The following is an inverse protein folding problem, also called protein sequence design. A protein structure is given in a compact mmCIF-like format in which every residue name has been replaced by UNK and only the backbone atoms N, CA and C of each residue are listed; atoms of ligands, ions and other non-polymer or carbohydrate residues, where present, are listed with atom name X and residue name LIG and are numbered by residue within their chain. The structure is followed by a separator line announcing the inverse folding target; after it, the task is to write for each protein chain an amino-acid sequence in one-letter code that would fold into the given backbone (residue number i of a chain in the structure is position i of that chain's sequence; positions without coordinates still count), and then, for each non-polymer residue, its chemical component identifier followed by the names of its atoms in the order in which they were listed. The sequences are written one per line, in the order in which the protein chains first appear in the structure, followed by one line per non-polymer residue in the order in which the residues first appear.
data_IF_926996287276
#
_entry.id   IF_926996287276
#
_cell.length_a   1.000
_cell.length_b   1.000
_cell.length_c   1.000
_cell.angle_alpha   90.00
_cell.angle_beta   90.00
_cell.angle_gamma   90.00
#
_symmetry.space_group_name_H-M   'P 1'
#
loop_
_entity.id
_entity.type
_entity.pdbx_description
1 polymer ?
#
# COMPACT_ATOMS: atom_id res chain seq x y z
N UNK A 1 4.52 -9.47 -20.88
CA UNK A 1 3.49 -9.46 -19.55
C UNK A 1 4.16 -11.07 -18.80
N UNK A 2 4.28 -10.84 -17.51
CA UNK A 2 4.68 -11.92 -16.73
C UNK A 2 3.02 -12.36 -15.86
N UNK A 3 2.30 -13.63 -16.37
CA UNK A 3 1.09 -13.75 -15.66
C UNK A 3 1.14 -14.58 -14.33
N UNK A 4 2.18 -14.81 -14.19
CA UNK A 4 2.67 -15.14 -12.44
C UNK A 4 2.68 -13.76 -11.38
N UNK A 5 2.99 -12.78 -11.79
CA UNK A 5 2.80 -12.06 -11.28
C UNK A 5 1.98 -10.51 -11.49
N UNK A 6 1.16 -11.12 -12.58
CA UNK A 6 0.14 -10.30 -13.33
C UNK A 6 -1.10 -10.09 -11.82
N UNK A 7 -1.22 -9.32 -11.55
CA UNK A 7 -2.36 -9.02 -10.20
C UNK A 7 -3.14 -7.45 -10.58
N UNK A 8 -4.44 -8.00 -10.39
CA UNK A 8 -5.42 -6.88 -9.95
C UNK A 8 -6.03 -6.41 -9.09
N UNK A 9 -6.58 -5.21 -9.18
CA UNK A 9 -7.21 -4.43 -7.58
C UNK A 9 -7.95 -3.23 -8.37
N UNK A 10 -8.47 -2.89 -7.22
CA UNK A 10 -9.50 -1.78 -7.74
C UNK A 10 -8.60 -0.45 -6.11
N UNK A 11 -9.16 0.05 -6.19
CA UNK A 11 -8.55 1.86 -5.48
C UNK A 11 -10.53 1.58 -4.15
N UNK A 12 -9.71 1.61 -3.22
CA UNK A 12 -10.68 1.46 -2.44
C UNK A 12 -10.76 2.61 -1.16
N UNK A 13 -11.71 2.83 -0.05
CA UNK A 13 -12.11 3.82 0.94
C UNK A 13 -12.63 3.19 1.92
N UNK A 14 -12.36 3.85 3.14
CA UNK A 14 -12.43 2.82 4.66
C UNK A 14 -13.46 3.72 5.15
N UNK A 15 -14.09 4.72 4.60
CA UNK A 15 -15.51 5.44 4.68
C UNK A 15 -15.29 6.36 5.74
N UNK A 16 -14.28 6.76 6.09
CA UNK A 16 -14.27 7.90 6.74
C UNK A 16 -13.30 8.84 6.29
N UNK A 17 -12.98 9.09 5.12
CA UNK A 17 -12.23 9.65 3.82
C UNK A 17 -13.09 10.98 3.78
N UNK A 18 -12.77 12.60 3.48
CA UNK A 18 -13.24 13.79 3.60
C UNK A 18 -13.49 13.63 1.77
N UNK A 19 -12.88 13.07 1.09
CA UNK A 19 -13.22 12.98 -0.32
C UNK A 19 -12.72 11.61 -1.17
N UNK A 20 -13.90 11.34 -1.86
CA UNK A 20 -13.89 10.17 -2.10
C UNK A 20 -12.69 10.66 -3.54
N UNK A 21 -13.30 11.55 -3.90
CA UNK A 21 -12.99 11.36 -5.64
C UNK A 21 -11.02 11.66 -5.81
N UNK A 22 -11.00 12.30 -4.31
CA UNK A 22 -9.43 12.44 -3.81
C UNK A 22 -9.01 11.17 -3.57
N UNK A 23 -9.19 10.58 -2.64
CA UNK A 23 -9.10 9.13 -2.22
C UNK A 23 -8.85 7.84 -3.22
N UNK A 24 -9.64 7.90 -4.36
CA UNK A 24 -9.71 6.68 -5.17
C UNK A 24 -9.39 6.95 -6.64
N UNK A 25 -9.09 8.39 -7.02
CA UNK A 25 -8.67 8.61 -8.68
C UNK A 25 -7.53 9.47 -8.24
N UNK A 26 -7.99 11.06 -8.16
CA UNK A 26 -6.34 11.49 -7.93
C UNK A 26 -5.28 11.71 -6.80
N UNK A 27 -5.69 11.44 -5.89
CA UNK A 27 -4.52 10.83 -5.11
C UNK A 27 -3.66 9.56 -5.82
N UNK A 28 -4.11 9.07 -6.14
CA UNK A 28 -3.22 7.81 -6.66
C UNK A 28 -2.39 8.02 -7.71
N UNK A 29 -3.46 8.34 -8.45
CA UNK A 29 -2.87 9.07 -9.98
C UNK A 29 -1.35 10.10 -9.88
N UNK A 30 -1.66 11.65 -8.50
CA UNK A 30 -0.94 12.44 -8.65
C UNK A 30 0.70 11.58 -7.78
N UNK A 31 0.52 10.29 -7.40
CA UNK A 31 1.26 9.87 -6.50
C UNK A 31 2.34 8.97 -7.60
N UNK A 32 1.40 8.22 -8.49
CA UNK A 32 2.38 7.35 -9.45
C UNK A 32 2.86 8.45 -10.47
N UNK A 33 2.38 9.74 -10.57
CA UNK A 33 2.80 10.57 -11.79
C UNK A 33 4.19 11.69 -11.20
N UNK A 34 4.40 11.59 -9.34
CA UNK A 34 4.80 12.35 -9.39
C UNK A 34 6.74 12.19 -9.72
N UNK A 35 7.37 13.13 -10.32
CA UNK A 35 8.66 12.64 -11.06
C UNK A 35 9.85 12.55 -9.90
N UNK A 36 9.26 13.36 -8.42
CA UNK A 36 10.06 13.46 -7.73
C UNK A 36 10.18 11.87 -6.22
N UNK A 37 9.01 11.25 -6.88
CA UNK A 37 8.65 9.74 -6.26
C UNK A 37 9.62 9.02 -7.28
N UNK A 38 11.06 8.74 -7.67
CA UNK A 38 11.20 7.92 -8.26
C UNK A 38 11.64 6.24 -7.46
N UNK A 39 11.45 6.11 -7.08
CA UNK A 39 11.64 4.63 -6.23
C UNK A 39 10.30 4.19 -5.98
N UNK A 40 10.48 2.84 -6.06
CA UNK A 40 9.10 2.32 -5.95
C UNK A 40 8.93 0.60 -5.58
N UNK A 41 8.54 0.27 -4.37
CA UNK A 41 8.47 -1.26 -3.80
C UNK A 41 7.05 -1.83 -3.76
N UNK A 42 6.54 -2.62 -4.66
CA UNK A 42 5.67 -3.14 -4.71
C UNK A 42 5.59 -4.46 -4.02
N UNK A 43 4.40 -4.74 -3.66
CA UNK A 43 4.11 -5.89 -2.68
C UNK A 43 2.55 -6.66 -2.45
N UNK A 44 2.28 -7.40 -3.17
CA UNK A 44 0.68 -8.21 -2.43
C UNK A 44 0.80 -8.35 -0.67
N UNK A 45 0.21 -8.97 -0.20
CA UNK A 45 0.01 -9.35 1.01
C UNK A 45 -2.11 -9.42 1.26
N UNK A 46 -1.74 -10.71 2.18
CA UNK A 46 -3.08 -11.49 2.76
C UNK A 46 -3.08 -11.53 3.94
N UNK A 47 -4.13 -10.99 4.57
CA UNK A 47 -4.12 -11.32 6.22
C UNK A 47 -4.33 -12.51 6.72
N UNK A 48 -4.04 -13.16 7.32
CA UNK A 48 -4.70 -14.36 7.96
C UNK A 48 -5.98 -14.08 8.69
N UNK A 49 -7.03 -15.33 8.42
CA UNK A 49 -8.52 -14.91 8.69
C UNK A 49 -8.55 -15.20 10.01
N UNK A 50 -7.83 -14.74 11.08
CA UNK A 50 -7.87 -14.59 12.56
C UNK A 50 -7.85 -13.28 12.78
N UNK A 51 -7.35 -12.39 11.86
CA UNK A 51 -7.98 -10.83 11.78
C UNK A 51 -9.00 -10.96 11.59
N UNK A 52 -9.51 -11.56 10.75
CA UNK A 52 -11.43 -11.02 10.43
C UNK A 52 -12.39 -11.53 11.86
N UNK A 53 -11.71 -12.91 12.60
CA UNK A 53 -12.60 -12.64 13.79
C UNK A 53 -12.49 -12.19 14.98
N UNK A 54 -11.31 -11.24 14.65
CA UNK A 54 -11.19 -10.29 15.83
C UNK A 54 -12.81 -8.87 16.46
N UNK A 55 -12.93 -8.45 17.48
CA UNK A 55 -13.91 -7.62 17.43
C UNK A 55 -13.48 -6.19 16.79
N UNK A 56 -14.40 -5.73 15.86
CA UNK A 56 -14.08 -4.44 15.11
C UNK A 56 -13.35 -3.16 16.10
N UNK A 57 -13.62 -3.04 17.40
CA UNK A 57 -12.48 -2.41 18.11
C UNK A 57 -11.07 -2.90 18.16
N UNK A 58 -10.94 -3.89 18.26
CA UNK A 58 -9.06 -4.85 17.98
C UNK A 58 -9.58 -4.39 17.01
N UNK A 59 -9.58 -4.76 15.82
CA UNK A 59 -9.19 -4.79 14.25
C UNK A 59 -9.02 -2.96 14.25
N UNK A 60 -9.78 -2.21 14.80
CA UNK A 60 -9.68 -0.71 14.57
C UNK A 60 -7.90 -0.23 15.22
N UNK A 61 -7.83 -0.81 16.60
CA UNK A 61 -6.62 -0.62 17.23
C UNK A 61 -5.54 -1.14 16.11
N UNK A 62 -5.13 -1.73 15.95
CA UNK A 62 -4.19 -2.71 14.89
C UNK A 62 -4.03 -1.83 13.95
N UNK A 63 -5.22 -2.00 13.41
CA UNK A 63 -4.75 -0.80 11.71
C UNK A 63 -4.39 0.63 12.39
N UNK A 64 -4.36 1.16 13.11
CA UNK A 64 -4.14 2.41 13.78
C UNK A 64 -2.75 2.57 14.10
N UNK A 65 -2.00 1.37 14.71
CA UNK A 65 -0.86 1.14 15.40
C UNK A 65 -0.16 1.17 13.79
N UNK A 66 -0.63 0.31 12.59
CA UNK A 66 -0.05 -0.05 11.64
C UNK A 66 0.16 1.72 10.51
N UNK A 67 -0.89 1.54 10.39
CA UNK A 67 -1.22 3.15 10.05
C UNK A 67 -0.24 4.45 10.46
N UNK A 68 -0.26 4.48 11.99
CA UNK A 68 0.80 5.34 12.41
C UNK A 68 2.38 5.69 11.70
N UNK A 69 2.66 4.28 11.57
CA UNK A 69 3.66 4.36 10.74
C UNK A 69 3.65 4.92 9.43
N UNK A 70 2.72 4.37 8.82
CA UNK A 70 3.12 5.04 7.55
C UNK A 70 2.56 6.89 7.19
N UNK A 71 1.84 7.34 8.65
CA UNK A 71 1.39 8.83 8.44
C UNK A 71 2.64 9.19 8.85
N UNK A 72 3.70 8.35 9.92
CA UNK A 72 4.60 9.26 10.18
C UNK A 72 5.81 9.99 8.76
N UNK A 73 5.76 8.89 8.08
CA UNK A 73 6.79 8.54 6.83
C UNK A 73 6.36 9.57 6.00
N UNK A 74 4.89 9.54 5.77
CA UNK A 74 3.88 10.49 4.63
C UNK A 74 4.13 11.80 5.28
N UNK A 75 4.03 11.94 6.25
CA UNK A 75 4.05 13.41 6.97
C UNK A 75 5.71 13.83 6.88
N UNK A 76 6.40 13.55 6.93
CA UNK A 76 8.03 13.61 6.87
C UNK A 76 8.53 13.36 4.97
N UNK A 77 7.32 13.36 4.24
CA UNK A 77 7.86 13.26 2.53
C UNK A 77 8.50 12.04 2.15
N UNK A 78 8.88 11.27 2.93
CA UNK A 78 9.69 9.74 2.69
C UNK A 78 9.15 8.54 2.00
N UNK A 79 7.58 8.76 2.43
CA UNK A 79 7.01 7.09 1.19
C UNK A 79 5.76 8.03 1.63
N UNK A 80 5.38 7.68 0.29
CA UNK A 80 3.66 7.99 -0.37
C UNK A 80 3.46 6.21 -0.29
N UNK A 81 1.92 6.04 -0.15
CA UNK A 81 1.56 5.07 -0.64
C UNK A 81 0.40 4.53 -1.52
N UNK A 82 0.72 3.77 -3.05
CA UNK A 82 -0.83 4.03 -3.61
C UNK A 82 -1.40 2.10 -3.22
N UNK A 83 -2.46 1.69 -2.86
CA UNK A 83 -3.07 1.02 -2.37
C UNK A 83 -4.20 0.07 -3.05
N UNK A 84 -3.96 -1.35 -3.55
CA UNK A 84 -5.66 -1.71 -3.83
C UNK A 84 -5.50 -2.64 -3.64
N UNK A 85 -6.96 -2.98 -3.57
CA UNK A 85 -7.56 -4.05 -2.83
C UNK A 85 -7.90 -5.21 -3.82
N UNK A 86 -7.55 -6.03 -3.59
CA UNK A 86 -7.16 -7.55 -4.55
C UNK A 86 -8.39 -8.77 -4.42
N UNK A 87 -8.92 -8.32 -3.32
CA UNK A 87 -10.31 -9.63 -3.00
C UNK A 87 -11.20 -10.44 -4.39
N UNK A 88 -10.73 -11.21 -4.62
CA UNK A 88 -11.65 -12.31 -5.48
C UNK A 88 -10.82 -11.51 -7.13
N UNK A 89 -9.75 -11.06 -7.11
CA UNK A 89 -10.04 -10.06 -8.61
C UNK A 89 -8.63 -10.84 -9.46
N UNK A 90 -7.79 -12.03 -8.10
CA UNK A 90 -6.48 -12.08 -9.04
C UNK A 90 -6.57 -13.80 -8.19
N UNK A 91 -5.77 -14.34 -9.27
CA UNK A 91 -5.64 -15.67 -8.58
C UNK A 91 -4.69 -16.42 -7.73
N UNK A 92 -3.90 -15.42 -6.94
CA UNK A 92 -3.48 -15.97 -5.42
C UNK A 92 -4.04 -15.30 -4.47
N UNK A 93 -5.34 -14.87 -4.63
CA UNK A 93 -6.31 -14.51 -3.64
C UNK A 93 -5.83 -13.46 -2.51
N UNK A 94 -4.70 -12.63 -2.95
CA UNK A 94 -4.18 -11.65 -2.03
C UNK A 94 -5.21 -10.61 -2.03
N UNK A 95 -5.45 -10.12 -0.80
CA UNK A 95 -6.46 -8.77 -0.10
C UNK A 95 -6.13 -7.73 -0.62
N UNK A 96 -4.75 -7.60 -0.88
CA UNK A 96 -3.45 -5.72 -1.20
C UNK A 96 -2.59 -6.24 -2.07
N UNK A 97 -2.71 -5.07 -2.92
CA UNK A 97 -1.57 -4.47 -3.30
C UNK A 97 -0.84 -3.22 -2.84
N UNK A 98 -0.08 -3.16 -2.56
CA UNK A 98 0.72 -1.94 -1.68
C UNK A 98 1.96 -1.63 -2.80
N UNK A 99 1.50 -0.57 -3.02
CA UNK A 99 2.88 0.39 -3.54
C UNK A 99 3.21 1.38 -2.51
N UNK A 100 4.86 1.29 -2.58
CA UNK A 100 5.34 2.47 -1.80
C UNK A 100 6.30 3.10 -2.52
N UNK A 101 5.82 4.60 -2.78
CA UNK A 101 6.75 5.22 -3.42
C UNK A 101 7.66 6.45 -3.10
N UNK A 102 8.60 6.83 -3.41
CA UNK A 102 9.27 7.80 -2.06
C UNK A 102 10.63 8.12 -3.30
N UNK A 103 10.75 9.40 -2.90
CA UNK A 103 12.55 10.24 -3.06
C UNK A 103 13.81 8.84 -3.35
N UNK A 104 13.63 8.42 -2.51
CA UNK A 104 15.16 7.31 -2.28
C UNK A 104 14.27 6.42 -1.47
N UNK A 105 15.16 5.00 -2.16
CA UNK A 105 14.95 3.48 -1.55
C UNK A 105 15.03 3.27 0.05
N UNK A 106 16.27 3.55 0.20
CA UNK A 106 16.59 3.51 2.07
C UNK A 106 14.91 3.88 2.94
N UNK A 107 14.44 5.37 2.99
CA UNK A 107 13.01 5.13 3.78
C UNK A 107 11.79 3.87 3.25
N UNK A 108 11.57 3.72 2.16
CA UNK A 108 11.04 2.79 1.80
C UNK A 108 11.14 1.05 2.09
N UNK A 109 12.55 0.90 2.29
CA UNK A 109 13.04 -0.47 2.90
C UNK A 109 12.63 -0.05 4.28
N UNK A 110 12.89 0.87 5.02
CA UNK A 110 12.89 1.20 6.65
C UNK A 110 11.41 1.50 7.04
N UNK A 111 10.71 1.89 6.53
CA UNK A 111 9.43 1.69 6.44
C UNK A 111 8.59 0.44 6.80
N UNK A 112 9.37 -0.64 5.39
CA UNK A 112 8.77 -2.05 5.60
C UNK A 112 8.97 -2.42 6.92
N UNK A 113 10.22 -2.38 7.61
CA UNK A 113 11.12 -2.59 8.21
C UNK A 113 10.42 -2.49 9.98
N UNK A 114 9.81 -1.04 9.56
CA UNK A 114 9.10 -0.40 10.73
C UNK A 114 8.12 -1.36 11.25
N UNK A 115 6.61 -1.53 9.99
CA UNK A 115 5.84 -2.01 9.59
C UNK A 115 5.65 -3.05 10.34
N UNK A 116 6.53 -4.17 10.24
CA UNK A 116 6.81 -5.79 10.46
C UNK A 116 6.95 -5.66 11.79
N UNK A 117 6.96 -4.44 12.85
CA UNK A 117 6.58 -4.44 14.16
C UNK A 117 5.69 -4.79 14.34
N UNK A 118 4.88 -3.86 13.74
CA UNK A 118 3.00 -4.15 13.87
C UNK A 118 2.36 -5.23 14.57
N UNK A 119 1.33 -5.18 15.41
CA UNK A 119 0.68 -6.58 15.48
C UNK A 119 -0.25 -6.83 13.90
N UNK A 120 -0.75 -5.87 13.37
CA UNK A 120 -0.67 -6.39 11.72
C UNK A 120 0.40 -7.30 11.26
N UNK A 121 1.01 -6.79 10.98
CA UNK A 121 2.23 -7.32 10.48
C UNK A 121 2.93 -9.19 10.92
N UNK A 122 3.17 -8.79 12.40
CA UNK A 122 3.75 -9.63 12.65
C UNK A 122 2.88 -10.81 13.28
N UNK A 123 1.60 -10.59 13.33
CA UNK A 123 0.59 -11.45 13.69
C UNK A 123 -0.29 -12.15 12.94
N UNK A 124 -1.06 -11.04 12.18
CA UNK A 124 -1.88 -11.05 11.42
C UNK A 124 -2.07 -11.13 10.00
N UNK A 125 -0.60 -11.54 9.06
CA UNK A 125 -0.52 -11.46 7.74
C UNK A 125 -0.04 -12.91 8.14
N UNK A 126 -0.60 -13.94 6.77
CA UNK A 126 -0.66 -14.92 6.29
C UNK A 126 0.79 -14.81 5.13
N UNK A 127 0.64 -13.81 4.62
CA UNK A 127 1.38 -13.53 3.21
C UNK A 127 1.86 -12.47 3.38
N UNK A 128 3.37 -11.97 2.85
CA UNK A 128 4.10 -10.28 2.75
C UNK A 128 4.90 -10.90 1.96
N UNK A 129 4.97 -10.67 0.02
CA UNK A 129 5.31 -10.24 -0.83
C UNK A 129 4.72 -11.22 -1.57
N UNK A 130 5.78 -11.44 -2.56
CA UNK A 130 6.89 -11.13 -2.93
C UNK A 130 7.20 -9.47 -3.32
N UNK A 131 8.24 -9.33 -2.70
CA UNK A 131 8.64 -7.66 -2.96
C UNK A 131 9.14 -7.42 -4.45
N UNK A 132 8.66 -6.44 -5.04
CA UNK A 132 9.66 -5.89 -6.63
C UNK A 132 10.15 -4.53 -6.35
N UNK A 133 11.15 -4.07 -6.28
CA UNK A 133 12.10 -2.71 -6.24
C UNK A 133 12.11 -2.44 -7.51
N UNK A 134 11.91 -1.56 -7.61
CA UNK A 134 12.60 -0.71 -8.54
C UNK A 134 12.63 0.88 -8.27
N UNK A 135 13.84 1.63 -9.71
CA UNK A 135 13.39 3.51 -10.36
C UNK A 135 12.63 3.26 -11.08
N UNK A 136 12.13 4.69 -11.55
CA UNK A 136 11.14 4.48 -12.05
C UNK A 136 12.01 4.98 -13.59
N UNK A 137 11.56 4.71 -14.43
CA UNK A 137 12.18 4.93 -16.28
C UNK A 137 11.52 5.85 -16.79
N UNK A 138 10.14 5.50 -16.48
CA UNK A 138 9.12 6.25 -17.40
C UNK A 138 7.80 6.67 -16.72
N UNK A 139 7.38 8.34 -16.90
CA UNK A 139 6.21 8.42 -16.42
C UNK A 139 5.55 9.17 -17.59
N UNK A 140 4.27 8.65 -17.80
CA UNK A 140 3.18 9.65 -18.19
C UNK A 140 3.18 11.31 -17.54
N UNK A 141 3.05 12.06 -18.26
CA UNK A 141 2.57 13.52 -17.86
C UNK A 141 1.49 13.15 -17.29
N UNK A 142 1.43 14.27 -15.74
CA UNK A 142 0.40 14.41 -15.39
C UNK A 142 -1.18 14.52 -15.87
N UNK A 143 -2.07 14.35 -15.90
CA UNK A 143 -3.24 15.07 -16.69
C UNK A 143 -3.81 16.39 -16.42
N UNK A 144 -3.34 16.97 -17.32
CA UNK A 144 -3.59 18.39 -17.16
C UNK A 144 -5.15 18.84 -16.78
N UNK A 145 -4.63 19.56 -15.82
CA UNK A 145 -6.42 20.30 -15.09
C UNK A 145 -7.38 21.13 -15.62
#
# INVERSE_FOLDING_TARGET
PNPEYTMFGRTYALGYEPDLDDTLILRPIRRVLDPKLAWVVWYPLRRAGSFEQLAPKEQTTILMEHGGVGRAYGSAGYVHDVRLACHGLEKNDNDFLIGLLGPELFPLSSCVQRMRRTRQTSIHLERLGPFFAGRVAWQSAPPTP
#
